data_IF_366957537554
#
_entry.id   IF_366957537554
#
_cell.length_a   1.000
_cell.length_b   1.000
_cell.length_c   1.000
_cell.angle_alpha   90.00
_cell.angle_beta   90.00
_cell.angle_gamma   90.00
#
_symmetry.space_group_name_H-M   'P 1'
#
loop_
_entity.id
_entity.type
_entity.pdbx_description
1 polymer ?
#
# COMPACT_ATOMS: atom_id res chain seq x y z
N UNK A 1 -14.37 -3.64 -1.86
CA UNK A 1 -13.36 -4.21 -2.54
C UNK A 1 -12.92 -5.59 -1.63
N UNK A 2 -12.36 -6.55 -2.49
CA UNK A 2 -12.08 -8.35 -2.39
C UNK A 2 -11.77 -8.02 -1.04
N UNK A 3 -10.40 -7.43 -0.90
CA UNK A 3 -9.23 -7.59 0.26
C UNK A 3 -9.89 -7.49 1.55
N UNK A 4 -10.95 -5.93 1.46
CA UNK A 4 -11.55 -5.94 2.72
C UNK A 4 -13.23 -6.22 3.25
N UNK A 5 -13.64 -6.83 1.99
CA UNK A 5 -14.53 -7.13 2.65
C UNK A 5 -15.29 -8.84 1.75
N UNK A 6 -14.48 -9.03 1.26
CA UNK A 6 -14.65 -10.69 0.45
C UNK A 6 -15.53 -10.37 -0.41
N UNK A 7 -15.82 -9.61 -1.23
CA UNK A 7 -17.03 -9.15 -2.25
C UNK A 7 -16.36 -8.76 -3.24
N UNK A 8 -16.86 -9.07 -4.97
CA UNK A 8 -16.86 -9.03 -5.99
C UNK A 8 -17.89 -8.58 -6.57
N UNK A 9 -18.32 -7.64 -7.46
CA UNK A 9 -19.61 -7.20 -7.93
C UNK A 9 -19.05 -6.57 -9.10
N UNK A 10 -19.94 -7.24 -10.36
CA UNK A 10 -19.92 -6.82 -11.63
C UNK A 10 -21.25 -6.27 -12.01
N UNK A 11 -21.66 -4.90 -12.48
CA UNK A 11 -20.88 -4.43 -13.47
C UNK A 11 -20.04 -2.85 -12.26
N UNK A 12 -18.88 -2.84 -13.14
CA UNK A 12 -17.73 -1.88 -12.46
C UNK A 12 -18.73 0.00 -12.10
N UNK A 13 -19.05 -0.30 -10.91
CA UNK A 13 -19.63 0.76 -10.31
C UNK A 13 -18.28 1.37 -9.93
N UNK A 14 -17.67 2.71 -10.12
CA UNK A 14 -16.81 3.91 -9.77
C UNK A 14 -17.27 4.31 -8.63
N UNK A 15 -16.39 3.71 -7.25
CA UNK A 15 -17.00 4.47 -6.15
C UNK A 15 -17.62 5.58 -5.95
N UNK A 16 -18.48 5.73 -5.33
CA UNK A 16 -18.78 7.22 -5.10
C UNK A 16 -18.62 7.70 -3.72
N UNK A 17 -17.61 9.00 -3.56
CA UNK A 17 -17.00 9.50 -2.40
C UNK A 17 -15.55 8.62 -1.80
N UNK A 18 -15.80 8.21 -0.47
CA UNK A 18 -15.02 7.91 0.28
C UNK A 18 -15.18 6.68 0.58
N UNK A 19 -14.99 5.81 0.77
CA UNK A 19 -14.58 4.23 1.35
C UNK A 19 -14.05 4.13 2.80
N UNK A 20 -14.09 3.59 3.85
CA UNK A 20 -13.16 3.45 4.59
C UNK A 20 -13.81 1.93 5.45
N UNK A 21 -12.44 1.17 5.18
CA UNK A 21 -12.41 -0.02 5.49
C UNK A 21 -11.40 -0.67 6.93
N UNK A 22 -11.73 -1.35 7.65
CA UNK A 22 -10.38 -1.77 8.48
C UNK A 22 -10.28 -3.41 8.37
N UNK A 23 -9.44 -3.94 8.68
CA UNK A 23 -9.16 -5.66 8.10
C UNK A 23 -7.27 -5.51 9.44
N UNK A 24 -7.92 -6.67 10.04
CA UNK A 24 -6.73 -6.99 11.10
C UNK A 24 -6.19 -7.60 10.77
N UNK A 25 -4.74 -7.98 10.20
CA UNK A 25 -3.91 -9.13 10.04
C UNK A 25 -2.87 -9.57 10.60
N UNK A 26 -2.25 -10.83 11.09
CA UNK A 26 -0.88 -11.43 11.48
C UNK A 26 0.45 -10.89 10.46
N UNK A 27 0.90 -10.50 10.96
CA UNK A 27 2.43 -9.81 10.06
C UNK A 27 3.75 -10.74 11.01
N UNK A 28 3.78 -12.01 11.17
CA UNK A 28 5.18 -12.77 11.61
C UNK A 28 5.00 -12.70 13.08
N UNK A 29 3.72 -12.26 13.66
CA UNK A 29 3.24 -12.49 15.18
C UNK A 29 3.26 -11.39 15.84
N UNK A 30 3.68 -9.71 14.69
CA UNK A 30 2.83 -8.83 14.75
C UNK A 30 1.54 -8.66 14.11
N UNK A 31 0.75 -8.01 15.23
CA UNK A 31 -0.79 -7.83 14.78
C UNK A 31 -1.38 -6.36 14.11
N UNK A 32 -1.35 -6.16 13.31
CA UNK A 32 -1.49 -4.97 12.37
C UNK A 32 -2.54 -4.45 11.75
N UNK A 33 -3.35 -3.70 12.41
CA UNK A 33 -4.72 -3.17 11.79
C UNK A 33 -4.46 -2.52 10.37
N UNK A 34 -4.65 -2.71 9.29
CA UNK A 34 -5.10 -2.12 8.65
C UNK A 34 -6.14 -1.30 7.76
N UNK A 35 -5.98 -0.22 7.55
CA UNK A 35 -7.16 1.20 7.21
C UNK A 35 -6.58 1.20 5.80
N UNK A 36 -7.94 0.63 5.11
CA UNK A 36 -8.04 0.83 3.29
C UNK A 36 -9.21 2.15 3.43
N UNK A 37 -8.68 3.32 2.41
CA UNK A 37 -9.56 4.07 2.62
C UNK A 37 -9.00 4.66 0.71
N UNK A 38 -10.75 3.58 0.27
CA UNK A 38 -10.69 3.48 -1.12
C UNK A 38 -11.51 5.23 -1.73
N UNK A 39 -10.98 6.10 -2.65
CA UNK A 39 -11.22 7.09 -2.94
C UNK A 39 -11.62 7.13 -4.22
N UNK A 40 -12.71 7.43 -4.80
CA UNK A 40 -13.39 7.84 -6.03
C UNK A 40 -12.91 8.42 -6.52
N UNK A 41 -11.77 8.05 -8.12
CA UNK A 41 -11.16 8.18 -8.68
C UNK A 41 -11.31 9.18 -9.96
N UNK A 42 -12.37 10.94 -9.70
CA UNK A 42 -12.48 11.19 -10.57
C UNK A 42 -11.43 11.87 -10.97
N UNK A 43 -11.48 11.32 -12.92
CA UNK A 43 -10.27 11.99 -13.15
C UNK A 43 -9.98 14.08 -13.85
N UNK A 44 -11.51 14.57 -13.22
CA UNK A 44 -11.25 15.90 -13.15
C UNK A 44 -10.53 16.60 -11.84
N UNK A 45 -9.91 15.52 -11.15
CA UNK A 45 -9.13 16.28 -9.93
C UNK A 45 -7.79 15.71 -9.83
N UNK A 46 -7.46 15.84 -11.55
CA UNK A 46 -5.79 15.69 -11.53
C UNK A 46 -4.51 16.32 -10.66
N UNK A 47 -4.78 17.63 -10.10
CA UNK A 47 -3.60 18.00 -9.04
C UNK A 47 -3.65 17.36 -7.62
N UNK A 48 -4.22 16.40 -7.10
CA UNK A 48 -3.98 15.99 -6.00
C UNK A 48 -2.68 14.99 -5.71
N UNK A 49 -2.49 14.00 -6.25
CA UNK A 49 -1.29 13.08 -6.38
C UNK A 49 -0.65 13.02 -5.38
N UNK A 50 0.31 14.51 -5.78
CA UNK A 50 1.87 14.48 -5.85
C UNK A 50 1.73 14.51 -3.74
N UNK A 51 0.53 15.19 -3.74
CA UNK A 51 0.83 15.42 -1.89
C UNK A 51 0.85 13.99 -0.90
N UNK A 52 -0.15 12.71 -1.67
CA UNK A 52 -0.11 11.40 -1.12
C UNK A 52 1.01 10.43 -0.87
N UNK A 53 1.78 10.88 -2.07
CA UNK A 53 3.26 10.07 -2.81
C UNK A 53 4.44 10.63 -1.33
N UNK A 54 4.02 12.08 -0.93
CA UNK A 54 4.96 12.49 0.06
C UNK A 54 4.25 12.17 1.31
N UNK A 55 5.26 11.27 1.69
CA UNK A 55 5.28 10.69 3.14
C UNK A 55 3.97 9.23 3.17
N UNK A 56 4.43 8.94 1.81
CA UNK A 56 4.16 7.28 2.01
C UNK A 56 4.82 6.52 2.22
N UNK A 57 4.96 5.43 3.05
CA UNK A 57 5.64 4.47 3.13
C UNK A 57 5.99 3.26 2.65
N UNK A 58 4.44 3.04 1.75
CA UNK A 58 4.55 1.94 0.52
C UNK A 58 3.32 2.43 -0.84
N UNK A 59 3.90 2.02 -1.63
CA UNK A 59 3.11 2.12 -2.51
C UNK A 59 2.52 1.08 -3.32
N UNK A 60 1.15 0.57 -3.80
CA UNK A 60 1.28 -0.31 -5.03
C UNK A 60 0.86 0.17 -6.19
N UNK A 61 1.19 -0.31 -7.42
CA UNK A 61 0.51 0.25 -9.00
C UNK A 61 0.15 -0.85 -8.83
N UNK A 62 -1.42 -0.80 -9.92
CA UNK A 62 -2.27 -2.05 -10.10
C UNK A 62 -2.03 -1.55 -11.71
N UNK A 63 -1.81 -2.30 -12.64
CA UNK A 63 -2.36 -2.69 -14.09
C UNK A 63 -3.45 -3.62 -14.37
N UNK A 64 -4.32 -4.06 -15.15
CA UNK A 64 -4.91 -5.15 -15.84
C UNK A 64 -3.86 -5.54 -17.13
N UNK A 65 -3.69 -6.83 -17.15
CA UNK A 65 -3.46 -7.81 -18.04
C UNK A 65 -3.79 -7.95 -18.94
N UNK A 66 -5.03 -7.88 -19.25
CA UNK A 66 -5.85 -7.70 -20.33
C UNK A 66 -5.64 -6.42 -21.25
N UNK A 67 -5.07 -5.26 -20.53
CA UNK A 67 -5.19 -3.81 -21.10
C UNK A 67 -3.80 -3.76 -21.75
N UNK A 68 -3.41 -3.71 -22.40
CA UNK A 68 -2.11 -3.28 -22.49
C UNK A 68 -1.53 -1.89 -22.30
N UNK A 69 -2.30 -0.85 -22.29
CA UNK A 69 -2.24 1.05 -22.48
C UNK A 69 -2.30 0.79 -20.65
N UNK A 70 -2.43 0.34 -20.09
CA UNK A 70 -2.56 0.31 -18.87
C UNK A 70 -1.55 0.06 -17.91
N UNK A 71 -0.41 -0.98 -18.72
CA UNK A 71 0.82 -1.64 -18.53
C UNK A 71 1.80 -0.42 -18.82
N UNK A 72 1.69 0.12 -20.27
CA UNK A 72 2.46 1.32 -20.64
C UNK A 72 2.41 2.74 -19.75
N UNK A 73 1.26 2.63 -19.21
CA UNK A 73 1.22 3.85 -18.24
C UNK A 73 1.92 3.52 -16.72
N UNK A 74 2.11 2.62 -16.25
CA UNK A 74 2.79 2.26 -15.19
C UNK A 74 4.24 2.59 -15.35
N UNK A 75 5.03 2.78 -16.28
CA UNK A 75 6.32 3.15 -16.52
C UNK A 75 6.18 5.39 -15.42
N UNK A 76 5.44 5.38 -16.32
CA UNK A 76 5.32 7.11 -16.03
C UNK A 76 4.97 7.25 -15.06
N UNK A 77 3.78 6.73 -14.44
CA UNK A 77 3.08 6.56 -12.94
C UNK A 77 4.60 6.30 -11.68
N UNK A 78 5.00 4.54 -12.36
CA UNK A 78 6.53 4.72 -11.40
C UNK A 78 7.41 5.95 -11.47
N UNK A 79 8.02 6.33 -12.34
CA UNK A 79 8.35 7.92 -12.58
C UNK A 79 8.30 8.98 -11.48
N UNK A 80 6.94 9.36 -12.12
CA UNK A 80 6.38 10.15 -10.86
C UNK A 80 6.43 10.01 -9.25
N UNK A 81 6.01 8.88 -8.78
CA UNK A 81 6.28 8.16 -7.51
C UNK A 81 7.65 8.48 -7.47
N UNK A 82 8.59 8.24 -8.39
CA UNK A 82 10.35 8.08 -7.55
C UNK A 82 10.84 9.58 -7.37
N UNK A 83 9.64 10.75 -8.29
CA UNK A 83 10.29 12.04 -8.10
C UNK A 83 9.35 12.79 -6.33
N UNK A 84 8.39 12.01 -6.04
CA UNK A 84 7.48 12.94 -5.00
C UNK A 84 7.88 11.87 -3.71
N UNK A 85 7.84 10.48 -4.12
CA UNK A 85 7.51 9.97 -2.97
C UNK A 85 9.35 10.00 -2.14
N UNK A 86 9.40 9.39 -1.10
CA UNK A 86 10.15 8.82 0.01
C UNK A 86 11.45 8.01 -0.80
N UNK A 87 12.60 8.13 -0.68
CA UNK A 87 13.52 7.57 -1.33
C UNK A 87 13.18 5.64 -0.94
N UNK A 88 13.06 5.55 0.59
CA UNK A 88 12.71 4.24 0.80
C UNK A 88 11.35 3.76 0.91
N UNK A 89 10.85 4.56 -0.07
CA UNK A 89 9.10 4.69 0.27
C UNK A 89 8.94 2.51 -0.37
N UNK A 90 8.33 1.34 0.02
CA UNK A 90 8.16 -0.09 -0.64
C UNK A 90 7.59 0.37 -1.73
N UNK A 91 7.69 -0.44 -3.09
CA UNK A 91 6.96 -0.39 -4.25
C UNK A 91 6.43 -1.80 -4.44
N UNK A 92 5.01 -1.80 -5.06
CA UNK A 92 4.66 -3.39 -5.07
C UNK A 92 3.77 -3.12 -6.59
N UNK A 93 3.93 -4.17 -7.45
CA UNK A 93 3.59 -4.03 -8.85
C UNK A 93 2.73 -5.08 -8.89
N UNK A 94 1.39 -4.77 -9.25
CA UNK A 94 0.39 -5.70 -9.62
C UNK A 94 -0.03 -5.77 -10.56
N UNK A 95 -0.10 -7.11 -11.45
CA UNK A 95 -1.22 -7.11 -12.72
C UNK A 95 -2.61 -8.22 -12.18
N UNK A 96 -3.32 -7.05 -12.57
CA UNK A 96 -4.89 -7.75 -12.08
C UNK A 96 -5.31 -8.55 -13.28
N UNK A 97 -6.45 -8.96 -13.26
CA UNK A 97 -7.26 -9.38 -14.18
C UNK A 97 -6.56 -10.89 -14.66
N UNK A 98 -5.65 -11.80 -13.25
CA UNK A 98 -4.97 -13.35 -14.08
C UNK A 98 -5.96 -13.90 -14.63
N UNK A 99 -7.40 -14.08 -13.70
CA UNK A 99 -8.54 -14.77 -14.09
C UNK A 99 -8.84 -14.67 -15.93
N UNK A 100 -8.85 -14.02 -16.49
CA UNK A 100 -8.90 -13.76 -17.87
C UNK A 100 -7.47 -13.67 -18.62
N UNK A 101 -6.80 -14.90 -18.47
CA UNK A 101 -5.76 -15.59 -19.33
C UNK A 101 -5.88 -15.82 -20.37
N UNK A 102 -6.72 -16.04 -20.99
CA UNK A 102 -7.01 -16.21 -22.89
C UNK A 102 -7.10 -14.56 -23.25
N UNK A 103 -7.53 -13.47 -22.52
CA UNK A 103 -7.21 -12.07 -23.30
C UNK A 103 -6.16 -11.29 -22.71
N UNK A 104 -5.04 -12.37 -22.83
CA UNK A 104 -3.80 -11.58 -21.89
C UNK A 104 -2.90 -10.75 -22.77
N UNK A 105 -2.69 -9.55 -22.88
CA UNK A 105 -1.59 -8.87 -23.83
C UNK A 105 -0.28 -8.28 -23.01
N UNK A 106 -0.29 -8.53 -21.69
CA UNK A 106 0.62 -8.30 -20.90
C UNK A 106 1.56 -9.13 -20.50
N UNK A 107 2.59 -10.00 -20.93
CA UNK A 107 3.12 -11.20 -20.84
C UNK A 107 3.73 -11.07 -19.22
N UNK A 108 3.68 -12.24 -18.16
CA UNK A 108 4.33 -12.68 -17.27
C UNK A 108 5.73 -11.91 -17.30
N UNK A 109 6.66 -12.46 -17.80
CA UNK A 109 7.67 -11.79 -18.42
C UNK A 109 7.43 -10.98 -18.37
N UNK A 110 7.38 -9.83 -19.06
CA UNK A 110 7.70 -8.53 -19.50
C UNK A 110 7.25 -7.46 -18.35
N UNK A 111 5.93 -7.71 -17.73
CA UNK A 111 5.64 -7.64 -16.02
C UNK A 111 6.98 -7.69 -15.13
N UNK A 112 7.40 -8.85 -15.18
CA UNK A 112 8.30 -8.86 -14.06
C UNK A 112 9.70 -8.29 -14.44
N UNK A 113 10.34 -8.23 -15.61
CA UNK A 113 11.30 -7.53 -16.17
C UNK A 113 11.00 -6.20 -15.72
N UNK A 114 10.14 -5.53 -16.27
CA UNK A 114 9.78 -3.93 -15.63
C UNK A 114 9.80 -3.53 -13.92
N UNK A 115 9.21 -4.50 -13.17
CA UNK A 115 9.39 -4.78 -12.01
C UNK A 115 11.55 -4.91 -11.14
N UNK A 116 11.86 -5.72 -12.06
CA UNK A 116 13.29 -5.77 -11.42
C UNK A 116 14.30 -4.53 -12.04
N UNK A 117 13.67 -3.72 -13.28
CA UNK A 117 14.33 -2.52 -13.46
C UNK A 117 14.52 -1.43 -12.30
N UNK A 118 12.94 -1.75 -11.86
CA UNK A 118 12.01 -0.24 -10.74
C UNK A 118 12.62 -0.98 -9.35
N UNK A 119 12.94 -2.38 -9.35
CA UNK A 119 13.53 -2.68 -8.01
C UNK A 119 11.84 -3.14 -7.18
N UNK A 120 10.89 -3.37 -7.82
CA UNK A 120 9.60 -3.53 -7.12
C UNK A 120 9.30 -5.18 -6.93
N UNK A 121 8.72 -5.44 -6.09
CA UNK A 121 7.65 -6.71 -5.59
C UNK A 121 6.72 -6.60 -6.68
N UNK A 122 6.69 -8.44 -7.43
CA UNK A 122 5.56 -8.50 -8.63
C UNK A 122 4.35 -9.09 -7.48
N UNK A 123 2.89 -9.37 -8.38
CA UNK A 123 2.35 -10.44 -8.11
C UNK A 123 1.14 -9.91 -9.26
N UNK A 124 0.96 -10.85 -9.75
CA UNK A 124 -0.23 -11.33 -10.00
C UNK A 124 -1.68 -11.42 -9.59
N UNK A 125 -2.89 -11.31 -9.45
CA UNK A 125 -3.73 -10.94 -8.94
C UNK A 125 -5.02 -11.04 -9.72
N UNK A 126 -5.90 -11.98 -9.13
CA UNK A 126 -7.56 -11.96 -9.28
C UNK A 126 -8.42 -11.21 -8.31
N UNK A 127 -8.84 -10.33 -8.55
CA UNK A 127 -10.14 -9.75 -7.80
C UNK A 127 -11.16 -10.75 -7.28
N UNK A 128 -11.80 -10.97 -8.89
CA UNK A 128 -12.59 -11.99 -9.00
C UNK A 128 -12.77 -13.44 -8.64
N UNK A 129 -11.45 -13.71 -7.75
CA UNK A 129 -11.06 -15.21 -7.63
C UNK A 129 -10.68 -15.59 -6.65
N UNK A 130 -10.19 -14.10 -6.12
CA UNK A 130 -9.44 -13.76 -4.83
C UNK A 130 -7.80 -14.46 -4.80
N UNK A 131 -7.37 -14.64 -5.74
CA UNK A 131 -5.84 -15.12 -6.08
C UNK A 131 -5.19 -13.80 -5.94
N UNK A 132 -4.17 -14.32 -5.04
CA UNK A 132 -3.01 -13.58 -4.81
C UNK A 132 -3.32 -11.93 -4.16
N UNK A 133 -4.73 -11.73 -4.00
CA UNK A 133 -4.86 -10.19 -3.27
C UNK A 133 -4.32 -10.15 -1.92
N UNK A 134 -4.90 -10.69 -0.89
CA UNK A 134 -4.16 -11.27 0.46
C UNK A 134 -2.48 -10.83 0.74
N UNK A 135 -2.10 -11.99 -0.26
CA UNK A 135 -0.56 -11.75 -0.42
C UNK A 135 -0.07 -11.02 -0.85
N UNK A 136 -0.10 -10.01 -1.69
CA UNK A 136 0.28 -8.63 -2.50
C UNK A 136 -0.01 -8.03 -1.41
N UNK A 137 -1.26 -7.12 -0.31
CA UNK A 137 -1.20 -6.69 0.35
C UNK A 137 -1.05 -6.95 1.84
N UNK A 138 -0.45 -8.05 2.25
CA UNK A 138 0.49 -8.75 3.31
C UNK A 138 1.61 -8.87 3.06
N UNK A 139 2.15 -8.44 1.85
CA UNK A 139 4.09 -8.39 1.39
C UNK A 139 4.03 -7.01 1.63
N UNK A 140 3.06 -6.14 0.83
CA UNK A 140 3.29 -4.27 0.97
C UNK A 140 3.61 -4.06 2.33
N UNK A 141 2.58 -4.66 3.44
CA UNK A 141 2.06 -4.22 4.47
C UNK A 141 3.20 -4.79 5.13
N UNK A 142 3.96 -5.94 4.73
CA UNK A 142 5.30 -6.49 5.96
C UNK A 142 6.42 -5.99 5.57
N UNK A 143 6.44 -5.99 3.98
CA UNK A 143 8.14 -4.89 3.47
C UNK A 143 8.02 -3.14 4.27
N UNK A 144 6.57 -2.77 4.61
CA UNK A 144 6.70 -1.13 5.18
C UNK A 144 6.43 -1.33 6.57
N UNK A 145 6.19 -2.05 7.24
CA UNK A 145 6.49 -2.98 8.58
C UNK A 145 8.05 -3.28 8.79
N UNK A 146 8.94 -3.56 7.84
CA UNK A 146 10.38 -3.56 8.18
C UNK A 146 11.05 -2.88 8.23
N UNK A 147 10.95 -1.33 7.52
CA UNK A 147 11.04 -0.23 7.27
C UNK A 147 10.70 0.35 8.63
N UNK A 148 9.48 0.66 9.28
CA UNK A 148 9.23 1.11 10.39
C UNK A 148 9.49 0.61 11.59
N UNK A 149 10.25 -0.60 11.87
CA UNK A 149 10.53 -1.03 12.57
C UNK A 149 12.48 -0.88 12.76
N UNK A 150 12.96 -0.17 11.78
CA UNK A 150 14.23 0.67 11.50
C UNK A 150 14.18 1.80 12.57
N UNK A 151 12.69 2.74 11.75
CA UNK A 151 12.48 3.80 12.75
C UNK A 151 12.38 4.08 14.16
N UNK A 152 10.93 3.38 14.53
CA UNK A 152 11.27 2.54 15.85
C UNK A 152 12.49 2.65 16.75
N UNK A 153 13.35 1.84 16.34
CA UNK A 153 14.56 1.45 16.89
C UNK A 153 15.56 2.92 16.79
N UNK A 154 15.69 3.64 16.18
CA UNK A 154 16.12 5.25 15.67
C UNK A 154 15.25 6.10 17.10
N UNK A 155 14.20 5.82 16.91
CA UNK A 155 13.31 6.58 17.76
C UNK A 155 13.45 6.18 19.31
N UNK A 156 13.65 4.95 19.67
CA UNK A 156 14.26 4.38 21.03
C UNK A 156 15.40 4.92 21.44
N UNK A 157 16.55 4.84 20.70
CA UNK A 157 17.60 4.85 20.72
C UNK A 157 18.12 6.33 20.43
N UNK A 158 17.33 7.37 20.60
CA UNK A 158 17.68 8.81 20.60
C UNK A 158 16.10 9.10 21.67
N UNK A 159 16.09 8.58 22.45
CA UNK A 159 15.58 8.96 23.26
C UNK A 159 15.88 9.87 24.85
N UNK A 160 14.94 10.85 25.20
CA UNK A 160 15.82 11.47 26.08
C UNK A 160 16.02 11.44 27.46
N UNK A 161 17.18 10.63 27.87
CA UNK A 161 17.78 9.84 29.54
C UNK A 161 16.74 11.06 30.27
N UNK A 162 16.50 11.89 30.20
CA UNK A 162 15.54 12.99 31.44
C UNK A 162 14.19 12.27 31.33
N UNK A 163 13.24 11.95 30.51
CA UNK A 163 12.20 10.78 30.51
C UNK A 163 12.36 9.69 31.62
N UNK A 164 13.31 9.05 31.67
CA UNK A 164 13.74 7.86 32.42
C UNK A 164 13.93 8.20 33.98
N UNK A 165 14.00 9.37 34.27
CA UNK A 165 14.28 10.17 35.86
C UNK A 165 12.92 10.44 35.73
N UNK A 166 11.71 10.05 35.29
CA UNK A 166 10.32 10.87 35.70
C UNK A 166 9.58 9.96 35.52
N UNK A 167 10.03 8.37 35.67
CA UNK A 167 9.56 7.08 35.27
C UNK A 167 8.43 6.59 34.50
N UNK A 168 8.89 7.57 33.43
CA UNK A 168 8.36 7.03 31.89
C UNK A 168 8.74 5.76 31.60
N UNK A 169 7.82 4.68 31.42
CA UNK A 169 7.83 3.48 30.18
C UNK A 169 7.28 4.04 29.21
N UNK A 170 7.55 4.33 27.76
CA UNK A 170 7.63 4.41 26.83
C UNK A 170 7.03 2.89 26.25
N UNK A 171 5.84 2.13 25.81
CA UNK A 171 5.19 1.05 25.11
C UNK A 171 4.76 1.63 23.96
N UNK A 172 5.76 0.56 22.74
CA UNK A 172 5.70 0.83 21.92
C UNK A 172 3.98 0.32 21.34
N UNK A 173 3.00 0.78 21.19
CA UNK A 173 1.76 0.31 20.48
C UNK A 173 1.77 0.38 18.87
N UNK A 174 2.03 -1.35 18.51
CA UNK A 174 2.00 -1.41 16.76
C UNK A 174 0.28 -1.10 15.88
N UNK A 175 0.06 -0.05 16.41
CA UNK A 175 -1.05 0.16 15.61
C UNK A 175 -1.38 1.19 14.59
N UNK A 176 -1.76 1.10 13.18
CA UNK A 176 -2.26 1.58 12.00
C UNK A 176 -1.13 1.56 10.81
N UNK A 177 -1.44 1.05 9.73
CA UNK A 177 -1.03 1.05 8.41
C UNK A 177 -1.95 1.63 7.96
N UNK A 178 -2.32 2.86 6.74
CA UNK A 178 -3.26 3.29 6.29
C UNK A 178 -2.43 2.92 4.92
N UNK A 179 -3.69 2.15 4.21
CA UNK A 179 -4.23 2.35 2.53
C UNK A 179 -5.01 3.60 2.03
N UNK A 180 -4.20 4.34 1.44
CA UNK A 180 -4.92 5.11 0.75
C UNK A 180 -4.91 4.96 -0.82
N UNK A 181 -6.08 4.17 -0.98
CA UNK A 181 -6.47 4.09 -2.49
C UNK A 181 -6.77 5.09 -3.46
N UNK A 182 -6.03 5.62 -4.21
CA UNK A 182 -6.11 6.95 -5.10
C UNK A 182 -6.17 5.80 -6.43
N UNK A 183 -7.33 6.05 -6.89
CA UNK A 183 -7.72 5.47 -7.97
C UNK A 183 -7.39 7.00 -8.96
N UNK A 184 -6.54 6.89 -9.58
CA UNK A 184 -6.40 7.79 -11.24
C UNK A 184 -6.09 7.02 -11.68
N UNK A 185 -7.34 7.25 -12.74
CA UNK A 185 -7.72 7.14 -14.24
C UNK A 185 -8.63 5.44 -14.04
N UNK A 186 -9.03 5.22 -15.78
CA UNK A 186 -9.38 4.15 -16.27
C UNK A 186 -8.24 3.15 -16.43
N UNK A 187 -7.30 3.84 -16.50
CA UNK A 187 -5.95 3.21 -16.97
C UNK A 187 -5.25 2.48 -16.06
N UNK A 188 -5.06 3.24 -14.56
CA UNK A 188 -3.69 2.19 -13.57
C UNK A 188 -4.30 2.80 -12.24
N UNK A 189 -4.45 1.64 -11.41
CA UNK A 189 -5.16 2.01 -9.79
C UNK A 189 -3.71 2.26 -9.13
N UNK A 190 -3.41 3.01 -7.78
CA UNK A 190 -2.30 3.19 -7.07
C UNK A 190 -2.95 3.68 -5.35
N UNK A 191 -2.59 2.67 -5.10
CA UNK A 191 -2.93 2.61 -3.74
C UNK A 191 -1.14 3.20 -2.84
N UNK A 192 -1.62 3.99 -1.82
CA UNK A 192 -0.59 4.68 -1.03
C UNK A 192 -0.63 4.48 -0.30
N UNK A 193 0.35 3.96 0.42
CA UNK A 193 0.42 3.07 1.72
C UNK A 193 1.19 3.85 3.05
N UNK A 194 0.29 4.29 4.40
CA UNK A 194 1.36 5.05 5.05
C UNK A 194 1.07 4.50 6.40
N UNK A 195 2.18 3.82 6.96
CA UNK A 195 1.98 3.92 8.58
C UNK A 195 1.75 5.25 9.34
N UNK A 196 0.85 4.77 9.90
CA UNK A 196 0.82 5.78 11.64
C UNK A 196 1.16 4.66 12.96
N UNK A 197 2.47 5.29 13.20
CA UNK A 197 2.98 4.24 14.45
C UNK A 197 1.89 5.36 16.16
N UNK A 198 1.01 4.38 16.33
CA UNK A 198 0.74 5.15 17.61
C UNK A 198 1.62 4.62 18.32
N UNK A 199 2.63 5.58 18.94
CA UNK A 199 2.90 5.56 20.21
C UNK A 199 2.38 6.60 21.31
N UNK A 200 1.20 5.39 22.28
CA UNK A 200 0.52 5.82 23.12
C UNK A 200 0.40 5.18 24.47
N UNK A 201 1.21 4.78 25.23
CA UNK A 201 0.88 4.68 26.83
C UNK A 201 2.21 5.39 27.88
N UNK A 202 1.94 6.34 28.27
CA UNK A 202 2.78 6.65 29.22
C UNK A 202 2.30 6.25 30.85
N UNK A 203 2.51 4.87 31.16
CA UNK A 203 2.42 4.87 32.65
C UNK A 203 3.86 5.06 33.36
N UNK A 204 3.16 5.84 34.61
CA UNK A 204 4.09 6.42 35.18
C UNK A 204 4.39 5.05 36.19
N UNK A 205 5.87 4.56 36.10
CA UNK A 205 5.99 3.07 37.26
C UNK A 205 5.05 3.56 38.71
N UNK A 206 3.95 2.65 39.17
CA UNK A 206 3.46 2.52 40.46
C UNK A 206 4.41 2.06 41.64
#
# INVERSE_FOLDING_TARGET
MRFTDDTYTEPFMCTIGIDFKIRTVDLGGSTVKLQVWDSAGNEKFRPITSSYYKGAHGIIVVYDITNQETFVNVRKWLQEIDRYACKNVCKVLVGNKSDREEDRKVTTQEAQELAEQFNLNFFETSAKNAINVEEAFCKAAYCICKIAKIWLKEDINNWPKSHDKLGLQKKVVEEVCLIIGICVSRDVTIYCVRIILGVIEFKKKL
#
